data_IF_422017581448
#
_entry.id   IF_422017581448
#
_cell.length_a   1.000
_cell.length_b   1.000
_cell.length_c   1.000
_cell.angle_alpha   90.00
_cell.angle_beta   90.00
_cell.angle_gamma   90.00
#
_symmetry.space_group_name_H-M   'P 1'
#
loop_
_entity.id
_entity.type
_entity.pdbx_description
1 polymer ?
#
# COMPACT_ATOMS: atom_id res chain seq x y z
N UNK A 1 9.71 14.24 -19.30
CA UNK A 1 11.40 14.27 -18.73
C UNK A 1 11.36 14.22 -17.36
N UNK A 2 12.37 14.01 -16.41
CA UNK A 2 12.58 14.31 -15.22
C UNK A 2 13.75 15.11 -15.13
N UNK A 3 14.35 16.03 -14.40
CA UNK A 3 15.57 16.91 -14.78
C UNK A 3 15.99 16.80 -12.54
N UNK A 4 16.91 15.61 -12.27
CA UNK A 4 17.46 15.93 -10.98
C UNK A 4 19.36 16.10 -11.45
N UNK A 5 19.61 16.97 -11.13
CA UNK A 5 21.16 17.00 -10.87
C UNK A 5 21.47 17.64 -11.82
N UNK A 6 20.95 18.32 -13.13
CA UNK A 6 21.21 18.75 -14.26
C UNK A 6 21.42 17.30 -15.07
N UNK A 7 20.82 16.34 -14.53
CA UNK A 7 20.91 14.90 -15.74
C UNK A 7 19.16 14.93 -15.67
N UNK A 8 19.17 14.42 -16.96
CA UNK A 8 17.62 14.29 -17.66
C UNK A 8 17.50 13.06 -17.67
N UNK A 9 16.59 12.48 -17.07
CA UNK A 9 16.51 11.27 -17.10
C UNK A 9 14.85 10.91 -17.67
N UNK A 10 14.76 9.95 -18.69
CA UNK A 10 13.41 9.50 -19.19
C UNK A 10 12.76 9.50 -17.68
N UNK A 11 11.39 9.78 -17.86
CA UNK A 11 10.65 9.94 -16.61
C UNK A 11 9.88 8.28 -16.71
N UNK A 12 9.47 7.74 -17.81
CA UNK A 12 8.70 6.24 -18.00
C UNK A 12 10.19 5.20 -17.70
N UNK A 13 11.65 5.23 -17.78
CA UNK A 13 12.77 4.10 -17.91
C UNK A 13 13.17 4.40 -16.90
N UNK A 14 13.54 5.90 -15.77
CA UNK A 14 14.12 6.54 -14.66
C UNK A 14 15.83 6.32 -15.86
N UNK A 15 16.17 5.72 -16.85
CA UNK A 15 17.24 5.87 -17.58
C UNK A 15 17.84 7.48 -17.58
N UNK A 16 19.35 7.79 -18.03
CA UNK A 16 20.04 8.62 -18.05
C UNK A 16 20.06 9.08 -19.78
N UNK A 17 19.01 9.88 -20.15
CA UNK A 17 18.77 10.15 -21.52
C UNK A 17 19.85 11.32 -21.89
N UNK A 18 20.14 12.08 -21.15
CA UNK A 18 20.95 13.60 -21.30
C UNK A 18 21.36 14.34 -20.42
N UNK A 19 22.16 15.53 -20.67
CA UNK A 19 22.30 16.17 -19.53
C UNK A 19 21.77 17.94 -19.75
N UNK A 20 21.21 18.43 -18.81
CA UNK A 20 20.81 19.60 -19.68
C UNK A 20 21.42 20.83 -17.95
N UNK A 21 22.33 21.64 -18.55
CA UNK A 21 22.92 21.66 -17.32
C UNK A 21 21.61 23.87 -17.23
N UNK A 22 20.54 23.18 -16.05
CA UNK A 22 19.90 24.02 -15.27
C UNK A 22 20.86 25.00 -14.04
N UNK A 23 21.74 24.87 -14.13
CA UNK A 23 23.47 25.29 -13.54
C UNK A 23 23.41 26.81 -13.67
N UNK A 24 22.68 27.51 -13.98
CA UNK A 24 22.74 28.52 -14.33
C UNK A 24 22.46 29.42 -12.72
N UNK A 25 21.46 28.88 -12.03
CA UNK A 25 20.71 28.84 -10.74
C UNK A 25 20.93 28.23 -9.49
N UNK A 26 21.37 26.63 -9.60
CA UNK A 26 21.60 26.09 -8.39
C UNK A 26 23.21 26.33 -7.84
N UNK A 27 23.80 26.00 -9.15
CA UNK A 27 25.49 25.90 -8.86
C UNK A 27 25.81 27.53 -8.18
N UNK A 28 25.15 27.98 -9.32
CA UNK A 28 25.39 29.70 -8.39
C UNK A 28 24.62 30.28 -6.94
N UNK A 29 23.55 29.51 -7.17
CA UNK A 29 23.13 29.38 -5.41
C UNK A 29 24.11 28.90 -4.27
N UNK A 30 24.82 27.62 -4.64
CA UNK A 30 25.32 26.95 -3.36
C UNK A 30 26.87 27.47 -3.69
N UNK A 31 27.40 28.05 -4.57
CA UNK A 31 28.51 28.61 -4.71
C UNK A 31 28.00 29.88 -3.97
N UNK A 32 27.09 30.92 -3.96
CA UNK A 32 26.62 31.87 -3.54
C UNK A 32 26.32 31.81 -1.88
N UNK A 33 25.76 30.55 -1.66
CA UNK A 33 25.62 30.09 -0.18
C UNK A 33 27.46 29.82 0.28
N UNK A 34 27.80 29.53 -0.38
CA UNK A 34 29.64 29.13 0.26
C UNK A 34 30.57 30.54 0.35
N UNK A 35 30.26 31.39 -0.82
CA UNK A 35 30.96 32.61 -0.70
C UNK A 35 30.53 33.48 0.76
N UNK A 36 29.05 33.73 0.63
CA UNK A 36 28.40 34.36 1.80
C UNK A 36 29.06 33.40 3.24
N UNK A 37 28.81 32.24 3.31
CA UNK A 37 29.62 31.43 4.22
C UNK A 37 30.84 31.75 4.64
N UNK A 38 31.94 32.18 3.55
CA UNK A 38 33.12 32.71 4.07
C UNK A 38 33.60 33.93 3.91
N UNK A 39 32.45 34.54 3.59
CA UNK A 39 32.14 36.32 4.12
C UNK A 39 31.76 36.48 5.56
N UNK A 40 31.40 35.90 5.46
CA UNK A 40 30.17 36.27 6.91
C UNK A 40 30.47 35.31 8.15
N UNK A 41 30.97 34.28 8.52
CA UNK A 41 31.08 33.31 9.31
C UNK A 41 29.50 32.62 9.85
N UNK A 42 28.62 32.75 9.37
CA UNK A 42 27.42 32.64 9.58
C UNK A 42 26.48 31.60 8.91
N UNK A 43 26.17 30.48 9.14
CA UNK A 43 25.36 29.93 8.11
C UNK A 43 23.94 30.32 8.63
N UNK A 44 22.82 30.86 8.14
CA UNK A 44 21.37 30.49 7.67
C UNK A 44 21.16 29.83 7.44
N UNK A 45 21.65 28.79 6.19
CA UNK A 45 21.44 27.46 5.86
C UNK A 45 21.53 26.60 7.07
N UNK A 46 20.09 26.15 7.53
CA UNK A 46 19.91 25.23 8.79
C UNK A 46 20.38 24.25 7.77
N UNK A 47 21.27 22.97 8.06
CA UNK A 47 21.12 21.50 7.84
C UNK A 47 19.87 21.12 7.60
N UNK A 48 19.50 20.30 6.23
CA UNK A 48 18.42 19.27 6.35
C UNK A 48 18.15 18.36 7.19
N UNK A 49 17.28 18.45 8.17
CA UNK A 49 17.50 17.46 9.01
C UNK A 49 16.73 16.17 8.65
N UNK A 50 17.01 14.92 8.29
CA UNK A 50 16.38 13.44 8.35
C UNK A 50 15.49 13.20 9.06
N UNK A 51 14.13 13.58 8.32
CA UNK A 51 13.12 12.85 9.18
C UNK A 51 12.60 11.39 9.28
N UNK A 52 13.02 10.47 7.73
CA UNK A 52 12.63 9.19 7.39
C UNK A 52 14.34 8.58 7.56
N UNK A 53 13.90 7.22 7.76
CA UNK A 53 15.43 6.34 7.38
C UNK A 53 14.88 5.29 7.00
N UNK A 54 15.32 4.97 5.62
CA UNK A 54 15.16 4.19 4.73
C UNK A 54 16.12 2.98 5.05
N UNK A 55 15.24 2.00 4.87
CA UNK A 55 16.23 0.85 5.37
C UNK A 55 15.45 -0.68 4.27
N UNK A 56 16.84 -1.35 3.57
CA UNK A 56 16.81 -2.10 2.98
C UNK A 56 17.08 -3.34 4.09
N UNK A 57 16.07 -4.31 3.87
CA UNK A 57 16.63 -5.60 4.50
C UNK A 57 16.39 -7.05 3.30
N UNK A 58 17.66 -7.64 3.62
CA UNK A 58 17.68 -8.89 3.11
C UNK A 58 16.53 -10.23 3.96
N UNK A 59 15.65 -10.89 3.47
CA UNK A 59 15.15 -12.05 3.51
C UNK A 59 15.27 -13.54 3.19
N UNK A 60 16.23 -14.73 3.55
CA UNK A 60 16.12 -15.91 3.04
C UNK A 60 14.63 -16.64 2.72
N UNK A 61 14.75 -16.91 1.35
CA UNK A 61 13.84 -17.52 1.04
C UNK A 61 13.93 -19.09 1.50
N UNK A 62 15.17 -19.85 1.81
CA UNK A 62 15.29 -21.06 1.85
C UNK A 62 16.35 -21.22 3.05
N UNK A 63 17.11 -19.93 3.37
CA UNK A 63 18.00 -19.66 4.75
C UNK A 63 17.41 -18.37 5.64
N UNK A 64 18.19 -19.01 6.68
CA UNK A 64 17.62 -18.22 7.76
C UNK A 64 18.05 -17.07 8.08
N UNK A 65 18.83 -16.37 6.70
CA UNK A 65 19.13 -14.80 6.65
C UNK A 65 17.95 -14.17 6.58
N UNK A 66 17.98 -13.07 8.00
CA UNK A 66 17.54 -12.17 8.01
C UNK A 66 18.31 -10.59 8.50
N UNK A 67 18.68 -10.12 7.82
CA UNK A 67 19.34 -8.95 8.42
C UNK A 67 19.26 -7.06 7.60
N UNK A 68 19.76 -6.37 8.01
CA UNK A 68 19.73 -4.97 7.05
C UNK A 68 20.63 -4.79 6.39
N UNK A 69 20.71 -4.79 5.10
CA UNK A 69 22.15 -4.77 4.13
C UNK A 69 22.20 -3.14 4.34
N UNK A 70 21.29 -1.97 3.66
CA UNK A 70 21.73 -0.48 3.62
C UNK A 70 20.68 -0.17 4.49
N UNK A 71 21.14 1.01 5.41
CA UNK A 71 19.92 2.21 5.77
C UNK A 71 20.95 3.89 4.68
N UNK A 72 19.61 4.70 4.86
CA UNK A 72 19.86 5.84 4.57
C UNK A 72 19.31 7.28 5.17
N UNK A 73 19.74 7.66 5.57
CA UNK A 73 19.00 8.94 6.27
C UNK A 73 18.76 9.92 5.00
N UNK A 74 17.42 10.16 5.09
CA UNK A 74 16.48 10.82 4.20
C UNK A 74 15.65 11.85 4.45
N UNK A 75 15.51 12.83 4.65
CA UNK A 75 14.42 14.37 4.50
C UNK A 75 13.43 13.70 3.74
N UNK A 76 13.75 13.43 2.25
CA UNK A 76 12.30 13.68 1.24
C UNK A 76 13.50 12.48 0.16
N UNK A 77 12.05 11.59 0.65
CA UNK A 77 12.43 10.29 -0.20
C UNK A 77 11.62 10.16 -1.88
N UNK A 78 12.52 10.26 -2.88
CA UNK A 78 12.30 10.39 -3.95
C UNK A 78 12.63 8.63 -5.00
N UNK A 79 11.27 9.29 -5.83
CA UNK A 79 11.27 7.74 -6.71
C UNK A 79 12.67 7.41 -7.29
N UNK A 80 13.39 8.78 -7.91
CA UNK A 80 14.25 8.61 -8.48
C UNK A 80 15.58 7.69 -7.60
N UNK A 81 15.87 8.60 -6.56
CA UNK A 81 16.81 8.06 -5.17
C UNK A 81 16.51 6.56 -5.24
N UNK A 82 14.91 6.45 -4.81
CA UNK A 82 15.27 4.51 -4.48
C UNK A 82 15.04 3.77 -5.66
N UNK A 83 14.98 4.52 -6.71
CA UNK A 83 15.75 3.48 -8.14
C UNK A 83 16.94 3.23 -8.23
N UNK A 84 18.30 4.24 -7.67
CA UNK A 84 19.23 4.24 -8.03
C UNK A 84 19.71 3.29 -6.78
N UNK A 85 19.02 3.34 -5.42
CA UNK A 85 19.66 2.83 -4.41
C UNK A 85 19.27 1.66 -4.36
N UNK A 86 17.90 1.17 -4.65
CA UNK A 86 17.75 -0.17 -4.83
C UNK A 86 18.14 -0.96 -5.79
N UNK A 87 18.63 -0.58 -6.98
CA UNK A 87 19.51 -1.61 -7.80
C UNK A 87 21.28 -1.25 -7.60
N UNK A 88 21.70 -0.36 -6.59
CA UNK A 88 22.94 -0.53 -6.11
C UNK A 88 23.05 -1.94 -5.01
N UNK A 89 21.93 -1.64 -3.85
CA UNK A 89 21.81 -2.41 -3.26
C UNK A 89 21.43 -3.77 -3.61
N UNK A 90 21.20 -4.25 -4.94
CA UNK A 90 20.95 -5.27 -5.36
C UNK A 90 22.15 -5.73 -6.26
N UNK A 91 22.99 -5.06 -6.61
CA UNK A 91 24.19 -4.97 -7.04
C UNK A 91 25.35 -5.73 -6.56
N UNK A 92 25.03 -5.07 -4.91
CA UNK A 92 25.72 -5.15 -4.11
C UNK A 92 26.04 -7.04 -3.28
N UNK A 93 24.48 -7.37 -3.57
CA UNK A 93 24.02 -8.45 -2.44
C UNK A 93 24.01 -9.55 -3.76
N UNK A 94 24.01 -9.15 -5.50
CA UNK A 94 24.28 -10.13 -6.22
C UNK A 94 25.78 -10.61 -6.20
N UNK A 95 27.15 -9.48 -6.32
CA UNK A 95 27.97 -9.54 -6.03
C UNK A 95 28.15 -10.37 -4.96
N UNK A 96 27.91 -10.45 -3.64
CA UNK A 96 28.49 -10.81 -2.49
C UNK A 96 27.57 -12.69 -2.81
N UNK A 97 27.14 -12.90 -3.78
CA UNK A 97 26.38 -14.20 -3.94
C UNK A 97 24.93 -14.52 -3.58
N UNK A 98 24.56 -13.60 -2.75
CA UNK A 98 22.84 -13.89 -2.32
C UNK A 98 22.22 -12.98 -3.57
N UNK A 99 21.41 -13.84 -4.04
CA UNK A 99 21.07 -13.87 -5.31
C UNK A 99 19.24 -13.29 -4.99
N UNK A 100 19.28 -12.21 -5.76
CA UNK A 100 17.76 -11.65 -4.83
C UNK A 100 16.53 -11.94 -6.20
N UNK A 101 15.50 -12.55 -5.68
CA UNK A 101 15.00 -12.99 -6.90
C UNK A 101 13.31 -12.14 -6.47
N UNK A 102 13.16 -11.57 -5.40
CA UNK A 102 12.03 -10.69 -5.41
C UNK A 102 12.19 -9.34 -4.45
N UNK A 103 11.58 -8.22 -4.58
CA UNK A 103 11.29 -6.85 -4.09
C UNK A 103 10.19 -6.63 -3.15
N UNK A 104 10.00 -6.73 -1.84
CA UNK A 104 8.70 -6.61 -0.86
C UNK A 104 8.96 -5.31 -0.85
N UNK A 105 7.67 -4.24 -0.90
CA UNK A 105 7.29 -2.98 -0.49
C UNK A 105 5.96 -2.63 -0.28
N UNK A 106 5.43 -1.44 0.81
CA UNK A 106 4.06 -1.38 1.13
C UNK A 106 3.58 -0.46 -0.24
N UNK A 107 2.25 -0.14 -0.48
CA UNK A 107 1.54 0.56 -0.89
C UNK A 107 2.17 1.94 -1.21
N UNK A 108 3.11 2.42 -0.70
CA UNK A 108 3.30 4.12 -0.84
C UNK A 108 3.65 4.62 -2.23
N UNK A 109 3.25 5.77 -2.48
CA UNK A 109 3.40 6.68 -3.65
C UNK A 109 4.67 6.34 -4.42
N UNK A 110 5.62 6.96 -3.21
CA UNK A 110 7.15 6.53 -3.82
C UNK A 110 7.68 5.46 -4.15
N UNK A 111 7.09 3.75 -4.10
CA UNK A 111 7.35 2.62 -4.36
C UNK A 111 6.45 2.13 -5.73
N UNK A 112 5.17 2.74 -5.52
CA UNK A 112 4.08 2.86 -6.70
C UNK A 112 4.93 3.61 -7.95
N UNK A 113 5.56 4.93 -7.79
CA UNK A 113 6.34 5.24 -8.99
C UNK A 113 7.91 5.04 -9.19
N UNK A 114 8.47 4.23 -8.42
CA UNK A 114 9.57 3.57 -8.69
C UNK A 114 9.23 2.22 -9.61
N UNK A 115 8.43 1.33 -9.08
CA UNK A 115 7.77 0.29 -9.91
C UNK A 115 7.69 0.66 -11.45
N UNK A 116 7.03 1.99 -11.47
CA UNK A 116 6.13 2.17 -13.00
C UNK A 116 7.94 2.77 -13.47
N UNK A 117 8.67 3.09 -13.23
CA UNK A 117 9.94 3.07 -13.73
C UNK A 117 10.46 1.86 -14.64
N UNK A 118 10.35 0.59 -14.24
CA UNK A 118 10.52 -0.59 -15.33
C UNK A 118 10.13 -1.08 -16.11
N UNK A 119 9.15 -0.70 -16.69
CA UNK A 119 8.65 -0.65 -17.96
C UNK A 119 8.03 0.70 -18.78
N UNK A 120 8.12 0.85 -19.95
CA UNK A 120 7.99 1.66 -20.65
C UNK A 120 6.14 1.96 -20.82
N UNK A 121 5.78 3.17 -20.64
CA UNK A 121 4.50 3.46 -20.75
C UNK A 121 3.80 2.68 -22.14
N UNK A 122 4.38 2.35 -23.16
CA UNK A 122 3.80 1.93 -24.40
C UNK A 122 3.73 0.21 -24.32
N UNK A 123 4.45 -0.06 -23.16
CA UNK A 123 4.30 -1.65 -22.94
C UNK A 123 3.59 -2.00 -22.08
N UNK A 124 2.59 -1.05 -20.95
CA UNK A 124 2.00 -1.40 -20.37
C UNK A 124 0.35 -1.49 -20.14
N UNK A 125 -0.16 -2.68 -21.50
CA UNK A 125 -1.72 -3.24 -21.52
C UNK A 125 -1.97 -3.24 -20.16
N UNK A 126 -2.36 -2.24 -19.48
CA UNK A 126 -3.30 -2.98 -18.29
C UNK A 126 -2.48 -2.28 -17.02
N UNK A 127 -1.39 -1.69 -17.11
CA UNK A 127 -0.71 -0.87 -16.33
C UNK A 127 0.71 -1.70 -15.04
N UNK A 128 -0.05 -2.79 -14.63
CA UNK A 128 0.49 -3.84 -13.88
C UNK A 128 2.07 -4.00 -13.99
N UNK A 129 3.05 -4.09 -13.28
CA UNK A 129 4.57 -4.28 -13.24
C UNK A 129 4.49 -5.32 -11.98
N UNK A 130 4.97 -6.56 -12.08
CA UNK A 130 5.05 -7.36 -11.59
C UNK A 130 6.58 -8.20 -11.52
N UNK A 131 7.23 -8.00 -12.53
CA UNK A 131 8.55 -7.87 -12.71
C UNK A 131 9.28 -7.23 -13.54
N UNK A 132 10.63 -7.27 -13.37
CA UNK A 132 11.54 -6.64 -14.16
C UNK A 132 13.01 -7.56 -14.84
N UNK A 133 13.63 -6.86 -15.58
CA UNK A 133 15.00 -8.26 -15.87
C UNK A 133 15.72 -7.41 -14.81
N UNK A 134 16.45 -8.40 -13.92
CA UNK A 134 17.59 -8.05 -13.30
C UNK A 134 18.50 -7.82 -13.53
N UNK A 135 19.00 -6.25 -13.48
CA UNK A 135 20.37 -5.48 -13.88
C UNK A 135 21.69 -6.01 -13.94
N UNK A 136 21.63 -6.53 -12.57
CA UNK A 136 23.02 -7.06 -12.12
C UNK A 136 23.24 -9.01 -12.30
N UNK A 137 21.93 -9.24 -12.76
CA UNK A 137 21.89 -10.75 -13.26
C UNK A 137 21.31 -10.77 -14.62
N UNK A 138 21.29 -10.65 -15.60
CA UNK A 138 20.39 -10.02 -17.05
C UNK A 138 19.45 -11.57 -17.02
N UNK A 139 20.00 -12.87 -17.29
CA UNK A 139 19.58 -14.01 -17.32
C UNK A 139 18.81 -13.97 -15.88
N UNK A 140 18.16 -13.44 -15.30
CA UNK A 140 16.93 -13.48 -14.14
C UNK A 140 15.96 -12.55 -14.01
N UNK A 141 14.83 -12.58 -13.75
CA UNK A 141 13.96 -11.87 -13.71
C UNK A 141 13.74 -11.20 -11.97
N UNK A 142 13.59 -10.40 -11.84
CA UNK A 142 12.90 -9.75 -10.13
C UNK A 142 11.62 -9.70 -10.39
N UNK A 143 10.64 -10.07 -9.40
CA UNK A 143 9.42 -9.86 -9.02
C UNK A 143 9.32 -8.96 -7.95
N UNK A 144 8.29 -8.16 -8.49
CA UNK A 144 7.80 -7.22 -7.58
C UNK A 144 6.45 -7.57 -6.71
N UNK A 145 6.75 -7.62 -5.41
CA UNK A 145 5.65 -8.45 -4.24
C UNK A 145 5.26 -7.12 -3.65
N UNK A 146 3.50 -6.70 -3.17
CA UNK A 146 3.41 -5.39 -2.45
C UNK A 146 3.43 -6.80 -0.89
N UNK A 147 3.19 -5.75 0.21
CA UNK A 147 3.00 -6.35 1.44
C UNK A 147 1.77 -6.76 1.56
N UNK A 148 1.49 -8.27 2.01
CA UNK A 148 0.04 -8.56 1.73
C UNK A 148 -0.64 -7.87 3.28
N UNK A 149 0.45 -7.56 4.38
CA UNK A 149 -0.77 -7.80 5.45
C UNK A 149 -0.93 -6.07 5.63
N UNK A 150 0.27 -5.09 4.77
CA UNK A 150 -0.70 -3.89 4.56
C UNK A 150 -1.74 -3.90 3.71
N UNK A 151 -2.04 -4.66 2.70
CA UNK A 151 -3.43 -4.91 1.57
C UNK A 151 -4.57 -5.17 2.06
N UNK A 152 -4.09 -6.39 3.30
CA UNK A 152 -5.41 -6.62 3.87
C UNK A 152 -5.75 -5.22 4.75
N UNK A 153 -5.15 -5.03 5.51
CA UNK A 153 -5.37 -3.46 6.20
C UNK A 153 -6.11 -2.12 5.52
N UNK A 154 -5.61 -2.44 4.59
CA UNK A 154 -6.06 -1.37 3.38
C UNK A 154 -7.41 -1.82 2.98
N UNK A 155 -7.62 -3.12 2.33
CA UNK A 155 -9.24 -3.23 2.26
C UNK A 155 -9.75 -3.05 3.14
N UNK A 156 -9.70 -3.64 4.70
CA UNK A 156 -10.45 -3.11 5.66
C UNK A 156 -10.68 -1.36 6.04
N UNK A 157 -9.66 -0.74 5.23
CA UNK A 157 -10.16 0.41 5.97
C UNK A 157 -10.80 1.23 4.60
N UNK A 158 -11.00 0.59 3.84
CA UNK A 158 -11.58 0.71 2.60
C UNK A 158 -12.94 0.34 2.91
N UNK A 159 -13.37 -0.86 3.22
CA UNK A 159 -14.38 -1.15 3.59
C UNK A 159 -15.41 -0.16 4.49
N UNK A 160 -14.48 0.08 5.86
CA UNK A 160 -14.70 0.79 6.74
C UNK A 160 -15.30 2.33 6.56
N UNK A 161 -14.38 2.73 5.71
CA UNK A 161 -15.21 3.94 4.84
C UNK A 161 -16.40 4.13 3.53
N UNK A 162 -16.76 2.69 3.43
CA UNK A 162 -17.67 2.64 2.69
C UNK A 162 -19.32 2.72 3.53
N UNK A 163 -19.73 4.01 3.76
CA UNK A 163 -20.81 4.22 4.41
C UNK A 163 -22.39 4.62 3.23
N UNK A 164 -23.45 4.99 4.22
CA UNK A 164 -25.01 5.46 3.16
C UNK A 164 -24.34 7.06 3.64
N UNK A 165 -24.75 7.83 2.73
CA UNK A 165 -24.77 9.64 3.39
C UNK A 165 -23.96 9.86 2.19
N UNK A 166 -24.45 11.17 1.82
CA UNK A 166 -24.20 12.87 0.92
C UNK A 166 -22.77 12.98 1.63
N UNK A 167 -22.22 13.05 2.79
CA UNK A 167 -20.84 12.85 3.29
C UNK A 167 -19.66 11.91 3.14
N UNK A 168 -20.22 10.51 2.77
CA UNK A 168 -19.38 9.71 2.49
C UNK A 168 -18.88 9.58 1.41
N UNK A 169 -17.46 9.69 1.77
CA UNK A 169 -16.40 9.61 0.09
C UNK A 169 -16.41 8.53 -0.77
N UNK A 170 -16.82 7.36 -0.12
CA UNK A 170 -16.74 5.84 -0.83
C UNK A 170 -18.17 4.86 -0.12
N UNK A 171 -18.62 4.40 -1.43
CA UNK A 171 -19.42 3.31 -1.11
C UNK A 171 -19.19 2.44 -2.28
N UNK A 172 -18.70 0.99 -1.49
CA UNK A 172 -18.46 0.28 -2.25
C UNK A 172 -19.93 -0.96 -2.66
N UNK A 173 -20.10 -1.30 -4.15
CA UNK A 173 -21.24 -1.29 -4.70
C UNK A 173 -20.55 -2.66 -6.12
N UNK A 174 -21.05 -3.42 -5.99
CA UNK A 174 -20.77 -4.88 -6.95
C UNK A 174 -22.07 -5.46 -7.13
N UNK A 175 -22.80 -5.51 -8.39
CA UNK A 175 -23.65 -6.01 -8.91
C UNK A 175 -25.06 -5.58 -8.32
N UNK A 176 -24.91 -4.49 -8.58
CA UNK A 176 -26.61 -3.41 -7.89
C UNK A 176 -26.20 -3.62 -6.26
N UNK A 177 -25.86 -4.59 -5.84
CA UNK A 177 -25.68 -4.39 -3.95
C UNK A 177 -24.55 -3.84 -3.45
N UNK A 178 -24.72 -2.62 -2.58
CA UNK A 178 -23.69 -1.94 -1.28
C UNK A 178 -23.07 -2.65 -0.31
N UNK A 179 -21.90 -2.47 -0.27
CA UNK A 179 -21.29 -3.41 0.52
C UNK A 179 -20.88 -2.43 1.57
N UNK A 180 -21.68 -2.47 2.73
CA UNK A 180 -21.31 -1.33 3.91
C UNK A 180 -20.47 -1.96 5.10
N UNK A 181 -20.19 -1.11 6.08
CA UNK A 181 -19.25 -1.30 7.07
C UNK A 181 -20.61 -1.35 8.19
N UNK A 182 -21.69 -0.70 8.21
CA UNK A 182 -22.79 -0.81 9.02
C UNK A 182 -23.30 -2.19 9.10
N UNK A 183 -23.19 -2.88 8.12
CA UNK A 183 -23.38 -4.39 8.14
C UNK A 183 -22.78 -4.96 9.32
N UNK A 184 -21.24 -4.83 9.37
CA UNK A 184 -20.85 -5.02 10.22
C UNK A 184 -20.76 -5.29 11.66
N UNK A 185 -21.10 -3.76 11.86
CA UNK A 185 -21.57 -2.66 12.93
C UNK A 185 -22.51 -3.93 13.56
N UNK A 186 -23.85 -3.74 12.73
CA UNK A 186 -24.99 -4.40 12.81
C UNK A 186 -25.16 -5.99 13.32
N UNK A 187 -24.00 -6.83 12.46
CA UNK A 187 -23.63 -8.13 12.80
C UNK A 187 -23.21 -8.33 14.82
N UNK A 188 -22.14 -7.51 14.59
CA UNK A 188 -21.58 -7.22 16.18
C UNK A 188 -22.64 -7.15 17.12
N UNK A 189 -23.25 -5.59 16.74
CA UNK A 189 -24.79 -5.43 17.94
C UNK A 189 -25.60 -6.71 18.28
N UNK A 190 -26.03 -7.02 16.83
CA UNK A 190 -26.86 -8.07 17.10
C UNK A 190 -26.30 -9.79 18.14
N UNK A 191 -25.13 -9.59 18.10
CA UNK A 191 -24.22 -11.15 18.36
C UNK A 191 -23.42 -10.86 19.98
N UNK A 192 -23.21 -9.85 20.12
CA UNK A 192 -22.23 -8.86 21.27
C UNK A 192 -22.60 -9.43 22.37
N UNK A 193 -23.69 -10.43 22.77
CA UNK A 193 -24.49 -10.38 24.11
C UNK A 193 -24.37 -11.76 24.07
N UNK A 194 -24.14 -12.31 22.93
CA UNK A 194 -24.30 -13.86 23.01
C UNK A 194 -23.10 -14.26 23.13
N UNK A 195 -23.10 -15.47 24.70
CA UNK A 195 -21.89 -16.35 24.80
C UNK A 195 -21.57 -17.46 23.66
N UNK A 196 -22.49 -17.18 22.52
CA UNK A 196 -21.76 -18.50 21.47
C UNK A 196 -21.70 -17.67 20.28
N UNK A 197 -20.94 -17.17 19.65
CA UNK A 197 -21.20 -16.72 18.03
C UNK A 197 -19.94 -17.54 17.00
N UNK A 198 -19.71 -17.89 16.12
CA UNK A 198 -18.84 -17.82 15.47
C UNK A 198 -17.71 -16.82 14.69
N UNK A 199 -18.35 -15.31 15.21
CA UNK A 199 -18.04 -14.47 15.19
C UNK A 199 -17.01 -13.72 16.87
N UNK A 200 -16.98 -15.17 17.63
CA UNK A 200 -15.80 -14.52 18.97
C UNK A 200 -15.16 -14.03 19.13
N UNK A 201 -13.95 -13.33 17.99
CA UNK A 201 -13.15 -13.06 17.92
C UNK A 201 -13.60 -11.63 17.42
N UNK A 202 -14.94 -11.02 17.19
CA UNK A 202 -14.86 -9.85 17.01
C UNK A 202 -15.27 -9.07 18.02
N UNK A 203 -14.40 -8.07 18.74
CA UNK A 203 -14.35 -6.71 19.64
C UNK A 203 -14.97 -5.17 18.90
N UNK A 204 -15.22 -4.72 20.03
CA UNK A 204 -15.93 -3.20 19.81
C UNK A 204 -14.56 -2.65 19.19
N UNK A 205 -12.84 -2.90 19.38
CA UNK A 205 -11.69 -2.82 18.76
C UNK A 205 -11.82 -2.87 17.30
N UNK A 206 -12.34 -4.12 16.56
CA UNK A 206 -12.55 -4.44 15.61
C UNK A 206 -13.31 -3.20 14.87
N UNK A 207 -14.70 -2.65 15.43
CA UNK A 207 -15.77 -2.25 14.92
C UNK A 207 -15.72 -0.64 14.98
N UNK A 208 -15.09 -0.24 16.04
CA UNK A 208 -15.01 1.39 16.05
C UNK A 208 -13.22 1.51 15.87
N UNK A 209 -13.38 1.77 14.60
CA UNK A 209 -11.20 2.06 14.47
C UNK A 209 -11.04 3.06 14.68
N UNK A 210 -9.87 2.83 15.65
CA UNK A 210 -9.05 4.38 15.92
C UNK A 210 -7.73 3.90 15.32
N UNK A 211 -7.21 5.32 15.48
CA UNK A 211 -5.77 5.50 14.65
C UNK A 211 -4.51 4.17 15.04
N UNK A 212 -4.93 3.45 16.25
CA UNK A 212 -4.13 2.47 16.76
C UNK A 212 -4.80 0.62 15.77
N UNK A 213 -5.94 0.94 16.24
CA UNK A 213 -6.57 -0.65 15.86
C UNK A 213 -6.81 -0.35 13.91
N UNK A 214 -6.49 0.77 13.28
CA UNK A 214 -6.17 1.10 11.95
C UNK A 214 -4.99 0.40 11.58
N UNK A 215 -3.87 0.10 12.13
CA UNK A 215 -2.49 -0.30 12.08
C UNK A 215 -2.47 -1.93 12.34
N UNK A 216 -3.57 -2.64 13.18
CA UNK A 216 -3.37 -3.88 13.63
C UNK A 216 -3.62 -4.92 12.64
N UNK A 217 -2.77 -5.47 11.69
CA UNK A 217 -3.08 -6.27 10.57
C UNK A 217 -4.17 -7.64 11.03
N UNK A 218 -4.08 -7.88 12.47
CA UNK A 218 -5.09 -8.97 13.21
C UNK A 218 -6.35 -8.81 13.56
N UNK A 219 -6.72 -7.52 13.47
CA UNK A 219 -7.99 -7.15 13.30
C UNK A 219 -9.01 -6.75 11.83
N UNK A 220 -7.99 -6.28 11.20
CA UNK A 220 -8.15 -6.22 10.03
C UNK A 220 -8.78 -7.90 9.16
N UNK A 221 -7.22 -8.82 9.71
CA UNK A 221 -8.00 -10.03 9.15
C UNK A 221 -9.08 -10.80 9.79
N UNK A 222 -9.05 -10.53 11.07
CA UNK A 222 -10.51 -11.46 12.13
C UNK A 222 -11.62 -10.58 11.43
N UNK A 223 -11.74 -9.69 11.31
CA UNK A 223 -13.13 -8.87 10.81
C UNK A 223 -13.30 -9.30 9.22
N UNK A 224 -12.10 -9.21 8.86
CA UNK A 224 -12.18 -10.23 7.13
C UNK A 224 -12.15 -11.61 6.93
N UNK A 225 -13.12 -12.33 7.78
CA UNK A 225 -12.47 -13.77 7.75
C UNK A 225 -13.92 -14.28 7.46
N UNK A 226 -13.88 -16.23 7.32
CA UNK A 226 -14.30 -16.55 7.42
C UNK A 226 -15.61 -17.19 8.09
N UNK A 227 -15.17 -16.97 9.52
CA UNK A 227 -16.05 -16.82 10.48
C UNK A 227 -17.31 -15.82 10.52
N UNK A 228 -16.77 -14.68 10.05
CA UNK A 228 -17.69 -13.12 9.88
C UNK A 228 -18.50 -13.32 8.79
N UNK A 229 -18.05 -14.42 7.69
CA UNK A 229 -18.91 -14.24 6.49
C UNK A 229 -20.03 -15.21 6.52
N UNK A 230 -19.77 -16.35 7.25
CA UNK A 230 -20.48 -17.46 7.52
C UNK A 230 -21.68 -16.75 8.90
N UNK A 231 -21.76 -15.97 9.83
CA UNK A 231 -22.53 -15.57 10.60
C UNK A 231 -23.46 -14.73 9.68
N UNK A 232 -22.48 -13.62 8.91
CA UNK A 232 -23.20 -13.07 8.09
C UNK A 232 -24.32 -13.67 7.34
N UNK A 233 -24.42 -14.81 6.71
CA UNK A 233 -24.73 -15.65 6.03
C UNK A 233 -26.23 -16.33 6.56
N UNK A 234 -25.19 -16.60 7.79
CA UNK A 234 -26.84 -17.13 9.05
C UNK A 234 -27.73 -16.05 9.41
N UNK A 235 -27.48 -15.04 9.52
CA UNK A 235 -28.29 -13.35 10.00
C UNK A 235 -29.65 -13.87 8.42
N UNK A 236 -29.18 -14.06 7.39
CA UNK A 236 -29.72 -13.91 5.98
C UNK A 236 -31.11 -12.58 6.13
N UNK A 237 -29.73 -11.14 6.01
CA UNK A 237 -30.33 -10.37 6.19
C UNK A 237 -30.14 -9.89 4.83
N UNK A 238 -31.10 -8.87 3.83
CA UNK A 238 -31.47 -8.85 2.21
C UNK A 238 -30.29 -8.26 2.06
N UNK A 239 -29.70 -8.39 0.79
CA UNK A 239 -28.56 -7.26 0.65
C UNK A 239 -27.11 -7.75 0.83
N UNK A 240 -27.41 -8.47 1.59
CA UNK A 240 -25.63 -8.72 1.90
C UNK A 240 -24.79 -9.93 1.26
N UNK A 241 -25.64 -10.56 -0.03
CA UNK A 241 -24.84 -11.50 -0.72
C UNK A 241 -23.53 -11.24 -1.34
N UNK A 242 -22.90 -9.97 -1.41
CA UNK A 242 -21.89 -9.29 -2.24
C UNK A 242 -20.81 -8.93 -1.11
N UNK A 243 -21.30 -8.57 0.31
CA UNK A 243 -20.38 -8.55 1.27
C UNK A 243 -20.25 -9.55 1.74
N UNK A 244 -20.50 -10.38 1.80
CA UNK A 244 -20.46 -12.41 1.99
C UNK A 244 -19.09 -12.76 1.50
N UNK A 245 -19.50 -13.11 -0.02
CA UNK A 245 -18.64 -13.41 -0.79
C UNK A 245 -17.33 -12.26 -1.20
N UNK A 246 -17.02 -10.86 -1.10
CA UNK A 246 -16.47 -10.53 -0.92
C UNK A 246 -15.30 -10.83 0.61
N UNK A 247 -15.69 -10.76 2.09
CA UNK A 247 -15.13 -10.95 3.04
C UNK A 247 -14.91 -12.36 2.56
N UNK A 248 -15.29 -13.76 2.24
CA UNK A 248 -14.48 -15.37 1.91
C UNK A 248 -13.27 -14.77 0.60
N UNK A 249 -13.69 -14.47 0.02
CA UNK A 249 -12.95 -14.10 -1.50
C UNK A 249 -11.27 -13.44 -0.58
N UNK A 250 -11.60 -12.55 0.04
CA UNK A 250 -10.55 -11.75 0.87
C UNK A 250 -9.67 -12.53 2.04
N UNK A 251 -10.48 -13.11 2.43
CA UNK A 251 -9.92 -14.10 3.62
C UNK A 251 -9.08 -15.22 2.60
N UNK A 252 -9.48 -16.17 1.95
CA UNK A 252 -9.01 -16.72 1.28
C UNK A 252 -7.85 -16.80 0.26
N UNK A 253 -7.72 -15.33 -0.21
CA UNK A 253 -6.49 -14.60 -0.61
C UNK A 253 -5.67 -14.10 0.20
N UNK A 254 -6.28 -13.87 1.68
CA UNK A 254 -5.10 -13.47 2.77
C UNK A 254 -4.28 -14.73 3.01
N UNK A 255 -5.09 -15.54 3.74
CA UNK A 255 -4.28 -17.03 3.76
C UNK A 255 -3.70 -17.93 2.85
N UNK A 256 -3.98 -17.58 1.39
CA UNK A 256 -3.26 -18.05 0.67
C UNK A 256 -1.58 -17.80 0.24
N UNK A 257 -1.21 -16.13 1.27
CA UNK A 257 -0.26 -15.82 0.96
C UNK A 257 0.20 -15.49 1.67
N UNK A 258 -0.22 -16.02 3.35
CA UNK A 258 0.08 -15.72 4.65
C UNK A 258 0.60 -17.09 5.64
N UNK A 259 1.02 -17.99 4.75
CA UNK A 259 1.23 -18.91 5.10
C UNK A 259 2.61 -18.52 6.19
N UNK A 260 3.43 -18.74 7.08
CA UNK A 260 3.93 -18.59 8.96
C UNK A 260 5.46 -19.97 8.67
N UNK A 261 4.44 -21.40 8.49
CA UNK A 261 5.56 -22.51 8.50
C UNK A 261 4.89 -23.81 8.03
N UNK A 262 5.56 -24.66 7.94
CA UNK A 262 4.86 -25.64 7.26
C UNK A 262 3.78 -26.32 8.05
N UNK A 263 3.59 -26.35 9.00
CA UNK A 263 3.01 -27.52 9.99
C UNK A 263 1.74 -26.31 10.18
N UNK A 264 1.57 -25.05 9.72
CA UNK A 264 0.26 -24.14 9.85
C UNK A 264 -1.00 -24.49 9.66
N UNK A 265 -0.69 -25.19 8.08
CA UNK A 265 -2.54 -25.14 8.07
C UNK A 265 -2.85 -26.79 8.40
N UNK A 266 -1.80 -27.41 9.11
CA UNK A 266 -2.46 -28.80 9.12
C UNK A 266 -2.75 -28.23 10.13
N UNK A 267 -2.42 -28.03 11.04
CA UNK A 267 -2.54 -26.99 12.44
C UNK A 267 -3.89 -26.50 13.09
N UNK A 268 -4.28 -25.54 11.91
CA UNK A 268 -4.94 -24.69 12.42
C UNK A 268 -6.64 -25.21 10.87
N UNK A 269 -6.10 -26.48 10.70
CA UNK A 269 -7.03 -27.12 9.56
C UNK A 269 -7.50 -25.99 8.53
N UNK A 270 -6.67 -25.37 7.90
CA UNK A 270 -6.63 -24.21 6.63
C UNK A 270 -5.87 -24.79 5.98
N UNK A 271 -5.86 -25.56 4.46
CA UNK A 271 -4.86 -25.67 3.49
C UNK A 271 -4.26 -24.92 2.59
N UNK A 272 -5.32 -23.34 3.22
CA UNK A 272 -4.38 -22.14 2.07
C UNK A 272 -3.47 -21.67 3.04
N UNK A 273 -3.18 -21.59 4.21
CA UNK A 273 -2.19 -21.76 4.85
C UNK A 273 -0.69 -22.72 4.79
N UNK A 274 -0.94 -23.92 3.14
CA UNK A 274 -0.10 -24.62 3.69
C UNK A 274 1.09 -24.14 2.87
N UNK A 275 2.46 -24.11 2.77
CA UNK A 275 3.48 -24.28 2.39
C UNK A 275 3.02 -24.42 0.41
N UNK A 276 3.35 -23.79 -0.51
CA UNK A 276 3.38 -24.27 -2.01
C UNK A 276 4.39 -25.40 -2.32
N UNK A 277 4.26 -26.25 -2.89
CA UNK A 277 5.41 -27.43 -2.85
C UNK A 277 4.86 -28.32 -3.96
N UNK A 278 3.88 -27.69 -5.03
CA UNK A 278 3.87 -27.84 -6.20
C UNK A 278 3.24 -26.76 -7.61
N UNK A 279 4.13 -27.71 -8.77
CA UNK A 279 3.49 -26.08 -9.80
C UNK A 279 1.95 -26.11 -9.97
N UNK A 280 1.44 -27.42 -10.16
CA UNK A 280 -0.30 -27.47 -10.47
C UNK A 280 -1.30 -26.95 -8.63
N UNK A 281 -0.94 -26.38 -7.72
CA UNK A 281 -1.16 -26.54 -6.45
C UNK A 281 -2.90 -25.55 -6.97
N UNK A 282 -3.43 -26.63 -6.84
CA UNK A 282 -5.34 -25.95 -6.79
C UNK A 282 -5.51 -24.19 -6.68
N UNK A 283 -4.67 -24.17 -5.70
CA UNK A 283 -4.93 -22.67 -4.74
C UNK A 283 -4.11 -21.40 -6.28
N UNK A 284 -3.24 -21.75 -6.92
CA UNK A 284 -3.38 -21.00 -7.94
C UNK A 284 -4.31 -20.22 -8.44
N UNK A 285 -5.55 -21.64 -9.00
CA UNK A 285 -6.66 -21.59 -9.61
C UNK A 285 -7.53 -20.41 -8.89
N UNK A 286 -7.64 -20.98 -7.44
CA UNK A 286 -8.13 -19.67 -6.17
C UNK A 286 -7.86 -18.59 -6.40
N UNK A 287 -6.57 -18.21 -6.71
CA UNK A 287 -6.15 -16.90 -6.72
C UNK A 287 -6.28 -15.94 -8.01
N UNK A 288 -6.79 -16.71 -9.06
CA UNK A 288 -6.78 -16.57 -10.73
C UNK A 288 -8.59 -15.78 -10.56
N UNK A 289 -9.02 -17.18 -9.90
CA UNK A 289 -10.02 -16.57 -9.74
C UNK A 289 -10.59 -15.46 -8.62
N UNK A 290 -10.11 -15.23 -7.48
CA UNK A 290 -9.86 -13.68 -7.35
C UNK A 290 -9.62 -13.02 -8.06
N UNK A 291 -8.65 -12.93 -8.85
CA UNK A 291 -8.12 -11.74 -9.68
C UNK A 291 -9.04 -11.27 -10.96
N UNK A 292 -9.72 -12.44 -11.50
CA UNK A 292 -10.90 -12.26 -12.32
C UNK A 292 -12.06 -11.61 -11.91
N UNK A 293 -12.05 -12.39 -10.52
CA UNK A 293 -13.28 -11.00 -9.71
C UNK A 293 -13.09 -9.34 -9.37
N UNK A 294 -11.55 -9.39 -8.99
CA UNK A 294 -11.59 -8.06 -8.93
C UNK A 294 -11.66 -7.66 -10.11
N UNK A 295 -10.81 -7.97 -11.53
CA UNK A 295 -11.07 -7.45 -13.04
C UNK A 295 -12.70 -6.86 -13.23
N UNK A 296 -13.60 -7.93 -12.92
CA UNK A 296 -14.87 -7.61 -13.46
C UNK A 296 -15.31 -6.80 -12.42
N UNK A 297 -15.09 -6.87 -11.35
CA UNK A 297 -15.88 -5.46 -10.55
C UNK A 297 -15.38 -4.08 -11.13
N UNK A 298 -13.91 -3.83 -11.11
CA UNK A 298 -13.13 -2.92 -12.03
C UNK A 298 -14.16 -2.30 -12.83
N UNK A 299 -14.04 -3.17 -13.53
CA UNK A 299 -14.78 -3.09 -15.53
C UNK A 299 -16.79 -2.77 -14.70
N UNK A 300 -17.28 -3.06 -13.97
CA UNK A 300 -18.51 -2.65 -13.53
C UNK A 300 -18.44 -1.34 -13.01
N UNK A 301 -17.97 -1.03 -12.17
CA UNK A 301 -17.40 0.17 -11.92
C UNK A 301 -17.37 1.31 -12.71
N UNK A 302 -16.41 1.07 -13.56
CA UNK A 302 -15.69 1.96 -14.52
C UNK A 302 -17.38 2.28 -15.24
N UNK A 303 -17.97 1.33 -15.73
CA UNK A 303 -19.30 1.07 -16.78
C UNK A 303 -20.11 2.26 -16.00
N UNK A 304 -20.55 1.86 -14.30
CA UNK A 304 -21.16 2.66 -13.60
C UNK A 304 -20.89 4.19 -13.69
N UNK A 305 -19.70 4.56 -13.49
CA UNK A 305 -19.25 6.01 -13.36
C UNK A 305 -19.30 6.74 -15.18
N UNK A 306 -19.26 5.83 -15.88
CA UNK A 306 -19.49 6.28 -17.62
C UNK A 306 -21.05 6.72 -17.93
N UNK A 307 -21.76 5.66 -17.49
CA UNK A 307 -23.12 6.26 -17.52
C UNK A 307 -23.66 7.68 -16.61
N UNK A 308 -22.99 7.73 -15.50
CA UNK A 308 -23.44 8.68 -14.56
C UNK A 308 -23.01 10.16 -15.15
N UNK A 309 -21.14 10.09 -15.83
CA UNK A 309 -21.32 11.63 -16.79
C UNK A 309 -21.69 11.33 -17.66
N UNK A 310 -22.28 10.55 -18.29
CA UNK A 310 -22.86 10.77 -20.00
C UNK A 310 -24.53 11.21 -19.30
N UNK A 311 -25.08 10.96 -18.06
CA UNK A 311 -26.21 11.49 -17.49
C UNK A 311 -26.48 13.02 -16.65
N UNK A 312 -25.13 13.28 -16.54
CA UNK A 312 -25.24 15.12 -16.43
C UNK A 312 -24.31 15.74 -17.34
N UNK A 313 -24.31 15.00 -18.71
CA UNK A 313 -24.24 15.69 -20.07
C UNK A 313 -25.32 15.67 -20.86
N UNK A 314 -26.47 15.36 -20.64
CA UNK A 314 -27.61 15.47 -20.89
C UNK A 314 -28.90 16.41 -20.42
N UNK A 315 -27.93 17.20 -19.55
CA UNK A 315 -29.06 18.12 -18.46
C UNK A 315 -28.69 19.21 -18.51
N UNK A 316 -28.75 20.53 -19.51
CA UNK A 316 -28.38 21.76 -19.64
C UNK A 316 -28.54 22.22 -18.41
N UNK A 317 -28.04 23.15 -18.17
CA UNK A 317 -27.43 24.78 -17.17
C UNK A 317 -28.28 24.10 -15.78
N UNK A 318 -27.47 23.91 -14.78
CA UNK A 318 -27.43 24.58 -13.58
C UNK A 318 -26.08 24.15 -13.36
N UNK A 319 -25.19 25.04 -12.88
CA UNK A 319 -23.90 24.68 -12.33
C UNK A 319 -23.99 24.44 -10.47
N UNK A 320 -22.99 23.05 -11.02
CA UNK A 320 -22.27 22.69 -10.00
C UNK A 320 -20.90 21.81 -9.93
N UNK A 321 -20.11 22.09 -9.76
CA UNK A 321 -18.74 21.83 -10.16
C UNK A 321 -18.13 20.35 -9.24
N UNK A 322 -18.33 19.14 -9.83
CA UNK A 322 -17.11 18.40 -8.64
C UNK A 322 -17.41 16.57 -9.17
N UNK A 323 -16.65 16.08 -10.17
CA UNK A 323 -16.36 14.53 -10.33
C UNK A 323 -15.13 14.42 -10.69
N UNK A 324 -13.83 15.61 -10.49
CA UNK A 324 -12.29 14.91 -11.04
C UNK A 324 -11.65 14.54 -9.68
N UNK A 325 -12.61 14.29 -8.52
CA UNK A 325 -11.71 13.77 -7.26
C UNK A 325 -11.23 12.14 -7.07
N UNK A 326 -11.19 11.79 -8.11
CA UNK A 326 -10.91 10.45 -8.06
C UNK A 326 -9.45 9.99 -8.36
N UNK A 327 -8.95 10.94 -9.30
CA UNK A 327 -7.12 10.73 -9.46
C UNK A 327 -6.30 11.88 -8.78
N UNK A 328 -6.84 12.88 -8.41
CA UNK A 328 -6.83 13.94 -7.13
C UNK A 328 -6.14 13.44 -6.02
N UNK A 329 -7.56 12.51 -4.90
CA UNK A 329 -7.07 11.93 -4.10
C UNK A 329 -6.54 11.23 -3.60
N UNK A 330 -5.93 10.22 -4.70
CA UNK A 330 -5.29 9.34 -4.15
C UNK A 330 -3.68 9.61 -3.55
N UNK A 331 -3.23 11.08 -3.72
CA UNK A 331 -2.10 12.71 -3.05
C UNK A 331 -3.02 12.61 -2.03
N UNK A 332 -4.39 13.05 -1.71
CA UNK A 332 -4.74 13.80 -0.10
C UNK A 332 -4.44 12.64 0.94
N UNK A 333 -4.74 11.51 0.35
CA UNK A 333 -5.00 10.20 1.40
C UNK A 333 -3.39 9.78 2.18
N UNK A 334 -2.32 10.26 1.51
CA UNK A 334 -0.87 10.11 1.44
C UNK A 334 -0.79 11.48 2.35
N UNK A 335 -1.56 12.69 2.15
CA UNK A 335 -0.75 13.76 3.52
C UNK A 335 -1.41 13.48 4.39
N UNK A 336 -2.82 12.90 4.91
CA UNK A 336 -3.21 13.07 5.92
C UNK A 336 -2.90 11.91 6.98
N UNK A 337 -1.73 10.69 6.25
CA UNK A 337 -0.94 9.36 6.81
C UNK A 337 -0.20 10.19 7.33
N UNK A 338 0.66 11.64 6.78
CA UNK A 338 1.95 11.97 7.33
C UNK A 338 1.68 13.23 8.81
N UNK A 339 0.82 13.27 8.64
CA UNK A 339 0.51 14.40 9.98
C UNK A 339 -0.43 13.16 11.43
N UNK A 340 -0.63 12.11 11.22
CA UNK A 340 -0.61 11.50 12.80
C UNK A 340 0.56 11.07 13.55
N UNK A 341 1.61 11.29 13.28
CA UNK A 341 2.42 10.53 14.33
C UNK A 341 3.29 11.70 15.24
N UNK A 342 2.36 12.76 16.07
CA UNK A 342 2.25 13.12 17.47
C UNK A 342 2.74 12.40 18.16
N UNK A 343 4.70 12.39 18.64
CA UNK A 343 5.46 11.40 19.31
C UNK A 343 4.49 12.21 20.93
N UNK A 344 4.27 11.50 22.13
CA UNK A 344 3.91 11.81 23.29
C UNK A 344 4.66 12.76 23.69
N UNK A 345 4.44 13.89 23.99
CA UNK A 345 5.28 14.91 24.79
C UNK A 345 6.07 14.59 26.27
N UNK A 346 7.20 14.35 26.27
CA UNK A 346 7.86 14.06 28.01
C UNK A 346 7.45 15.59 28.53
N UNK A 347 6.55 14.53 29.78
CA UNK A 347 6.88 16.16 30.48
C UNK A 347 8.45 15.91 31.12
N UNK A 348 8.79 17.38 31.47
CA UNK A 348 9.94 18.08 32.23
C UNK A 348 9.20 18.46 33.72
N UNK A 349 9.64 17.26 34.34
CA UNK A 349 9.79 17.89 35.78
C UNK A 349 10.91 18.55 36.46
N UNK A 350 10.73 20.05 36.45
CA UNK A 350 11.84 20.91 37.01
C UNK A 350 11.97 20.41 38.44
N UNK A 351 13.21 19.61 38.65
CA UNK A 351 13.50 19.37 39.90
C UNK A 351 14.70 21.15 40.04
N UNK A 352 13.75 21.59 40.48
CA UNK A 352 15.29 22.85 41.17
C UNK A 352 16.27 22.54 42.30
N UNK A 353 17.75 22.88 41.95
CA UNK A 353 18.54 22.49 42.98
C UNK A 353 19.00 23.72 43.07
N UNK A 354 18.87 24.40 44.53
CA UNK A 354 19.58 25.26 44.95
C UNK A 354 19.43 25.05 46.42
N UNK A 355 21.01 25.87 47.25
CA UNK A 355 22.32 25.44 47.46
C UNK A 355 22.76 24.56 47.78
#
# INVERSE_FOLDING_TARGET
MNISQNLVYRKSTGEMIGFVNLEKNQVFADIAAMEKYLSTGTTKVQPEIATKMLSFMVKGVASSIKDVVASYSVNKLTSQFLYAETWEVINRCERSDIRIISFVSDGFAVNRSFLKKHTPARETKGGLIYATVNKSAPHRLLFFMSDVAHLIKTIRNSLSNSRLGKKSKRCLQKCGEKMLWQTIVDLYNAKRDRVLRKSYKLTAQHIYIDSYSAMKVRFAAQVLSKTVAQELEDMKWPGTKQLIEFIRRVNDWFDCLNGAFSTQGLRTRNHNLDPYTKEDDPRFEELEEFLQYLSDWKEEVYSLQALGNASQSFGGDDQDLSFDVIMQEERADNEANEVTEDTPAAKKTSGQLHP
#
